data_IF_978736517629
#
_entry.id   IF_978736517629
#
_cell.length_a   1.000
_cell.length_b   1.000
_cell.length_c   1.000
_cell.angle_alpha   90.00
_cell.angle_beta   90.00
_cell.angle_gamma   90.00
#
_symmetry.space_group_name_H-M   'P 1'
#
loop_
_entity.id
_entity.type
_entity.pdbx_description
1 polymer ?
#
# COMPACT_ATOMS: atom_id res chain seq x y z
N UNK A 1 -13.50 0.15 -12.64
CA UNK A 1 -12.87 1.02 -12.11
C UNK A 1 -11.68 0.47 -10.83
N UNK A 2 -10.71 1.23 -11.69
CA UNK A 2 -9.25 1.11 -10.61
C UNK A 2 -9.56 1.37 -8.97
N UNK A 3 -8.88 0.31 -8.29
CA UNK A 3 -8.48 0.69 -6.41
C UNK A 3 -7.26 1.65 -6.61
N UNK A 4 -6.93 2.69 -6.39
CA UNK A 4 -5.56 3.23 -6.06
C UNK A 4 -5.00 2.67 -5.04
N UNK A 5 -3.73 2.45 -5.03
CA UNK A 5 -2.68 1.82 -4.44
C UNK A 5 -1.52 2.68 -4.47
N UNK A 6 -1.02 2.82 -3.07
CA UNK A 6 0.13 3.90 -2.34
C UNK A 6 1.39 2.54 -2.12
N UNK A 7 2.39 3.26 -2.62
CA UNK A 7 3.71 2.54 -2.49
C UNK A 7 4.69 3.13 -1.76
N UNK A 8 4.92 2.55 -0.57
CA UNK A 8 6.22 3.11 0.08
C UNK A 8 7.05 1.48 0.48
N UNK A 9 8.41 2.07 0.71
CA UNK A 9 9.63 0.98 0.61
C UNK A 9 9.04 -0.14 -0.25
N UNK A 10 8.82 -0.49 -1.43
CA UNK A 10 8.58 -1.38 -2.05
C UNK A 10 7.01 -2.36 -2.01
N UNK A 11 6.52 -1.72 -0.99
CA UNK A 11 5.46 -2.43 -0.51
C UNK A 11 3.92 -1.30 -0.72
N UNK A 12 2.81 -2.42 -1.36
CA UNK A 12 1.53 -1.21 -1.91
C UNK A 12 0.66 -1.63 -0.82
N UNK A 13 -0.06 -0.45 -0.25
CA UNK A 13 -1.15 -0.55 0.31
C UNK A 13 -2.75 0.06 -0.23
N UNK A 14 -3.64 -0.90 0.21
CA UNK A 14 -4.82 -0.57 -0.79
C UNK A 14 -6.09 -0.14 0.54
N UNK A 15 -7.07 0.84 -0.05
CA UNK A 15 -8.17 1.16 1.17
C UNK A 15 -9.43 0.19 1.29
N UNK A 16 -9.22 -0.09 2.49
CA UNK A 16 -10.11 -1.06 2.12
C UNK A 16 -11.57 -0.92 2.67
N UNK A 17 -13.26 -1.63 2.16
CA UNK A 17 -14.31 0.11 1.46
C UNK A 17 -14.68 0.60 2.76
N UNK A 18 -14.39 -0.29 3.61
CA UNK A 18 -14.92 0.45 5.33
C UNK A 18 -14.17 0.29 6.42
N UNK A 19 -13.04 1.44 6.08
CA UNK A 19 -12.29 2.21 7.02
C UNK A 19 -11.04 2.74 5.91
N UNK A 20 -10.86 3.65 7.61
CA UNK A 20 -10.14 4.90 7.46
C UNK A 20 -8.43 4.42 6.87
N UNK A 21 -8.02 3.47 7.39
CA UNK A 21 -6.65 2.98 7.38
C UNK A 21 -6.64 2.36 5.93
N UNK A 22 -5.59 2.49 5.49
CA UNK A 22 -4.65 1.91 4.22
C UNK A 22 -3.96 0.69 5.18
N UNK A 23 -4.36 -0.70 4.45
CA UNK A 23 -3.65 -1.42 4.62
C UNK A 23 -3.20 -2.35 3.62
N UNK A 24 -2.27 -3.17 3.72
CA UNK A 24 -1.03 -4.07 2.83
C UNK A 24 -2.19 -4.55 1.80
N UNK A 25 -1.98 -4.55 0.52
CA UNK A 25 -2.30 -4.84 -0.32
C UNK A 25 -2.09 -6.65 -0.95
N UNK A 26 -0.90 -6.85 -0.05
CA UNK A 26 -0.91 -8.21 -0.04
C UNK A 26 -1.81 -8.75 0.56
N UNK A 27 -2.72 -8.38 1.62
CA UNK A 27 -3.51 -9.08 2.54
C UNK A 27 -3.48 -10.07 3.33
N UNK A 28 -2.10 -10.30 3.28
CA UNK A 28 -1.57 -11.52 4.58
C UNK A 28 -2.32 -11.70 5.54
N UNK A 29 -2.42 -12.53 6.11
CA UNK A 29 -3.40 -12.06 7.54
C UNK A 29 -1.79 -11.62 8.69
N UNK A 30 -0.92 -12.19 8.56
CA UNK A 30 0.08 -11.80 9.53
C UNK A 30 0.49 -10.58 9.36
N UNK A 31 0.48 -9.65 8.43
CA UNK A 31 0.97 -8.78 7.69
C UNK A 31 0.25 -7.30 8.50
N UNK A 32 0.45 -6.70 9.44
CA UNK A 32 -0.24 -6.15 10.37
C UNK A 32 0.12 -4.26 9.88
N UNK A 33 1.02 -4.12 8.51
CA UNK A 33 1.20 -2.92 8.16
C UNK A 33 -0.56 -1.78 7.95
N UNK A 34 0.41 -0.83 8.18
CA UNK A 34 -1.05 0.49 8.30
C UNK A 34 -0.77 1.39 7.56
N UNK A 35 -1.48 1.99 7.39
CA UNK A 35 -1.40 4.07 6.80
C UNK A 35 -2.23 4.70 6.68
N UNK A 36 -2.15 5.34 7.34
CA UNK A 36 -3.18 6.65 7.77
C UNK A 36 -2.49 8.19 6.91
N UNK A 37 -3.79 8.41 6.24
CA UNK A 37 -3.62 9.49 5.39
C UNK A 37 -4.70 10.44 6.25
N UNK A 38 -4.05 12.03 6.01
CA UNK A 38 -5.07 13.16 6.39
C UNK A 38 -6.22 13.49 5.29
N UNK A 39 -6.92 14.21 5.20
CA UNK A 39 -7.71 14.55 4.07
C UNK A 39 -7.10 15.06 2.70
N UNK A 40 -5.59 15.53 3.09
CA UNK A 40 -5.04 16.16 1.90
C UNK A 40 -4.18 15.22 1.33
N UNK A 41 -4.47 13.77 1.82
CA UNK A 41 -3.26 12.88 1.43
C UNK A 41 -1.81 12.94 1.90
N UNK A 42 -1.52 13.36 2.74
CA UNK A 42 -0.25 13.50 3.30
C UNK A 42 -0.56 12.40 4.61
N UNK A 43 0.80 11.50 4.43
CA UNK A 43 1.31 10.35 5.32
C UNK A 43 1.46 10.89 6.76
N UNK A 44 0.14 10.51 7.82
CA UNK A 44 0.24 11.54 9.17
C UNK A 44 0.52 10.24 10.09
N UNK A 45 0.10 9.14 9.44
CA UNK A 45 0.97 7.63 10.47
C UNK A 45 0.86 6.26 9.96
N UNK A 46 2.62 6.02 9.64
CA UNK A 46 2.52 4.55 9.11
C UNK A 46 2.97 3.30 10.12
N UNK A 47 2.99 2.54 10.03
CA UNK A 47 3.10 1.46 10.48
C UNK A 47 3.70 0.12 9.40
N UNK A 48 5.10 0.17 9.04
CA UNK A 48 5.54 -0.10 8.03
C UNK A 48 6.33 -1.70 8.17
N UNK A 49 5.79 -2.40 9.01
CA UNK A 49 6.64 -3.52 9.57
C UNK A 49 5.46 -4.50 9.01
N UNK A 50 6.20 -5.69 7.69
CA UNK A 50 6.02 -6.55 7.11
C UNK A 50 6.32 -8.01 7.55
N UNK A 51 5.19 -8.90 7.76
CA UNK A 51 5.58 -10.28 7.78
C UNK A 51 6.39 -11.29 6.59
N UNK A 52 6.31 -10.52 5.36
CA UNK A 52 6.60 -11.17 4.24
C UNK A 52 7.14 -10.07 3.92
N UNK A 53 8.35 -10.63 2.69
CA UNK A 53 8.91 -10.02 1.45
C UNK A 53 8.17 -8.80 0.43
N UNK A 54 8.58 -7.70 0.07
CA UNK A 54 8.33 -7.11 -0.66
C UNK A 54 7.89 -7.92 -2.41
N UNK A 55 6.59 -7.68 -2.62
CA UNK A 55 6.30 -7.83 -4.10
C UNK A 55 7.51 -7.38 -5.30
N UNK A 56 7.37 -8.30 -6.45
CA UNK A 56 8.13 -7.97 -7.42
C UNK A 56 7.15 -6.72 -8.26
N UNK A 57 7.59 -5.56 -7.94
CA UNK A 57 7.13 -4.85 -9.14
C UNK A 57 7.89 -4.03 -10.39
N UNK A 58 7.26 -3.99 -11.54
CA UNK A 58 8.16 -3.60 -12.38
C UNK A 58 7.38 -1.93 -12.69
N UNK A 59 8.55 -1.24 -12.77
CA UNK A 59 8.69 -0.17 -12.67
C UNK A 59 8.49 0.56 -14.53
N UNK A 60 7.68 0.89 -14.46
CA UNK A 60 7.57 1.68 -16.29
C UNK A 60 7.87 2.79 -16.06
N UNK A 61 8.97 3.01 -17.61
CA UNK A 61 8.93 4.42 -18.30
C UNK A 61 7.77 5.29 -17.91
N UNK A 62 6.74 5.42 -17.67
CA UNK A 62 6.01 5.99 -17.62
C UNK A 62 5.27 6.37 -16.19
N UNK A 63 6.36 5.56 -15.33
CA UNK A 63 6.01 6.03 -13.81
C UNK A 63 4.48 5.16 -13.32
N UNK A 64 3.79 4.43 -13.99
CA UNK A 64 3.00 3.34 -13.78
C UNK A 64 4.26 2.28 -12.79
N UNK A 65 3.28 1.35 -11.76
CA UNK A 65 3.52 0.22 -11.86
C UNK A 65 2.92 -1.16 -12.23
N UNK A 66 3.36 -1.64 -12.80
CA UNK A 66 2.45 -3.03 -12.73
C UNK A 66 3.33 -4.22 -12.52
N UNK A 67 2.25 -4.58 -11.53
CA UNK A 67 2.34 -6.33 -10.40
C UNK A 67 2.70 -7.30 -11.56
N UNK A 68 3.46 -7.69 -11.49
CA UNK A 68 4.19 -9.08 -12.14
C UNK A 68 3.89 -10.42 -11.05
#
# INVERSE_FOLDING_TARGET
MGKSLILVGGYTFSKPTNGNNWVCSTKNRACKAKLKLDDAGYIIKIYNQHSHPPRKFIKTTTGEFIRV
#
